data_IF_626078082206
#
_entry.id   IF_626078082206
#
_cell.length_a   1.000
_cell.length_b   1.000
_cell.length_c   1.000
_cell.angle_alpha   90.00
_cell.angle_beta   90.00
_cell.angle_gamma   90.00
#
_symmetry.space_group_name_H-M   'P 1'
#
loop_
_entity.id
_entity.type
_entity.pdbx_description
1 polymer ?
#
# COMPACT_ATOMS: atom_id res chain seq x y z
N UNK A 1 -2.45 -12.74 -5.00
CA UNK A 1 -3.27 -12.92 -6.07
C UNK A 1 -2.94 -12.63 -7.15
N UNK A 2 -3.21 -11.45 -7.36
CA UNK A 2 -3.33 -10.33 -9.15
C UNK A 2 -1.69 -10.96 -9.31
N UNK A 3 -0.34 -10.51 -8.38
CA UNK A 3 0.60 -11.04 -9.42
C UNK A 3 1.14 -12.20 -9.33
N UNK A 4 0.50 -12.78 -8.96
CA UNK A 4 1.25 -14.64 -9.45
C UNK A 4 0.04 -14.90 -10.46
N UNK A 5 -1.04 -13.99 -11.09
CA UNK A 5 -1.32 -13.96 -12.30
C UNK A 5 -3.09 -14.11 -12.44
N UNK A 6 -3.86 -14.22 -11.12
CA UNK A 6 -5.07 -14.02 -11.01
C UNK A 6 -6.11 -12.99 -11.56
N UNK A 7 -6.34 -13.29 -12.96
CA UNK A 7 -7.26 -12.11 -14.07
C UNK A 7 -8.29 -11.35 -13.19
N UNK A 8 -8.95 -11.86 -12.56
CA UNK A 8 -10.65 -10.92 -12.01
C UNK A 8 -10.12 -11.29 -10.24
N UNK A 9 -9.56 -10.02 -9.73
CA UNK A 9 -9.78 -10.21 -8.15
C UNK A 9 -9.96 -9.21 -7.50
N UNK A 10 -10.87 -8.93 -6.75
CA UNK A 10 -12.17 -8.02 -6.44
C UNK A 10 -12.10 -7.85 -4.59
N UNK A 11 -12.50 -6.75 -3.84
CA UNK A 11 -12.81 -6.68 -2.76
C UNK A 11 -14.65 -6.66 -2.13
N UNK A 12 -14.80 -6.59 -1.52
CA UNK A 12 -16.39 -5.99 -1.15
C UNK A 12 -15.67 -5.08 -0.45
N UNK A 13 -16.31 -3.59 -0.67
CA UNK A 13 -16.04 -2.49 -0.31
C UNK A 13 -16.73 -2.50 1.19
N UNK A 14 -15.61 -1.86 2.16
CA UNK A 14 -16.22 -2.11 3.68
C UNK A 14 -15.92 -2.93 4.25
N UNK A 15 -15.69 -4.15 3.65
CA UNK A 15 -15.14 -5.19 4.07
C UNK A 15 -16.46 -6.63 4.63
N UNK A 16 -16.50 -7.18 5.85
CA UNK A 16 -17.32 -7.95 6.61
C UNK A 16 -17.98 -6.76 7.15
N UNK A 17 -17.85 -5.62 7.64
CA UNK A 17 -19.21 -4.90 8.27
C UNK A 17 -20.10 -4.56 7.26
N UNK A 18 -19.57 -4.02 6.30
CA UNK A 18 -20.95 -3.96 5.30
C UNK A 18 -22.16 -4.96 4.97
N UNK A 19 -21.17 -6.09 5.12
CA UNK A 19 -22.22 -7.14 4.82
C UNK A 19 -23.13 -7.34 5.85
N UNK A 20 -22.46 -7.30 7.24
CA UNK A 20 -23.45 -7.33 8.42
C UNK A 20 -23.80 -6.29 8.24
N UNK A 21 -24.00 -5.31 8.25
CA UNK A 21 -24.88 -3.81 8.46
C UNK A 21 -26.05 -4.09 7.13
N UNK A 22 -25.84 -4.89 6.10
CA UNK A 22 -27.48 -5.19 5.12
C UNK A 22 -28.15 -5.95 6.21
N UNK A 23 -27.95 -6.86 6.87
CA UNK A 23 -28.42 -7.81 7.52
C UNK A 23 -28.42 -9.32 6.69
N UNK A 24 -27.86 -9.59 5.84
CA UNK A 24 -27.63 -10.82 4.08
C UNK A 24 -27.57 -11.48 5.39
N UNK A 25 -27.88 -13.21 4.72
CA UNK A 25 -27.72 -14.50 5.73
C UNK A 25 -26.05 -14.23 6.05
N UNK A 26 -25.57 -15.20 6.71
CA UNK A 26 -24.69 -16.13 7.43
C UNK A 26 -24.44 -17.12 7.35
N UNK A 27 -23.27 -17.66 7.18
CA UNK A 27 -23.27 -18.78 7.63
C UNK A 27 -21.83 -19.30 8.86
N UNK A 28 -21.97 -20.17 9.72
CA UNK A 28 -21.26 -20.68 10.93
C UNK A 28 -20.35 -22.13 11.11
N UNK A 29 -19.54 -22.33 11.07
CA UNK A 29 -18.59 -23.06 11.66
C UNK A 29 -17.55 -23.55 10.91
N UNK A 30 -16.50 -24.68 10.93
CA UNK A 30 -15.45 -24.84 10.05
C UNK A 30 -15.69 -24.57 8.57
N UNK A 31 -14.48 -24.25 7.91
CA UNK A 31 -14.35 -23.82 6.43
C UNK A 31 -15.10 -25.35 5.95
N UNK A 32 -16.09 -25.60 4.88
CA UNK A 32 -16.16 -26.46 4.22
C UNK A 32 -14.89 -27.10 2.91
N UNK A 33 -14.86 -28.47 2.99
CA UNK A 33 -13.88 -28.87 2.09
C UNK A 33 -13.94 -28.38 0.75
N UNK A 34 -12.92 -28.13 0.60
CA UNK A 34 -13.13 -27.26 -1.20
C UNK A 34 -11.99 -28.42 -1.65
N UNK A 35 -12.62 -28.80 -3.41
CA UNK A 35 -11.96 -29.64 -4.13
C UNK A 35 -10.92 -28.95 -4.39
N UNK A 36 -9.53 -29.21 -4.37
CA UNK A 36 -8.24 -28.66 -5.06
C UNK A 36 -8.90 -28.73 -6.55
N UNK A 37 -7.81 -27.37 -6.91
CA UNK A 37 -7.55 -27.07 -8.15
C UNK A 37 -5.74 -27.31 -8.53
N UNK A 38 -5.11 -28.44 -9.00
CA UNK A 38 -3.95 -28.95 -9.08
C UNK A 38 -3.49 -28.05 -10.40
N UNK A 39 -4.35 -27.61 -10.89
CA UNK A 39 -3.39 -26.77 -12.32
C UNK A 39 -4.02 -24.93 -12.62
N UNK A 40 -2.65 -24.19 -11.99
CA UNK A 40 -3.25 -23.08 -12.22
C UNK A 40 -3.79 -22.30 -13.28
N UNK A 41 -3.05 -23.68 -14.47
CA UNK A 41 -3.43 -22.99 -15.89
C UNK A 41 -2.22 -21.59 -16.56
N UNK A 42 -1.21 -21.06 -16.12
CA UNK A 42 -0.80 -19.75 -16.09
C UNK A 42 0.71 -20.11 -15.52
N UNK A 43 1.85 -19.73 -15.83
CA UNK A 43 3.12 -19.36 -15.24
C UNK A 43 2.88 -18.52 -14.03
N UNK A 44 3.25 -18.90 -12.97
CA UNK A 44 3.37 -18.28 -11.66
C UNK A 44 5.15 -17.69 -11.25
N UNK A 45 4.99 -16.10 -11.45
CA UNK A 45 4.08 -14.89 -11.14
C UNK A 45 3.44 -14.89 -13.12
N UNK A 46 2.43 -14.48 -12.78
CA UNK A 46 1.52 -13.86 -14.26
C UNK A 46 2.05 -12.28 -14.47
N UNK A 47 2.65 -11.76 -13.40
CA UNK A 47 2.37 -10.33 -13.32
C UNK A 47 2.96 -9.80 -12.17
N UNK A 48 4.54 -9.90 -12.86
CA UNK A 48 5.97 -9.90 -11.80
C UNK A 48 5.93 -8.33 -11.26
N UNK A 49 5.50 -7.22 -12.34
CA UNK A 49 5.47 -5.84 -12.17
C UNK A 49 4.70 -5.82 -10.97
N UNK A 50 3.70 -6.11 -10.90
CA UNK A 50 3.21 -5.38 -9.37
C UNK A 50 3.92 -5.83 -8.17
N UNK A 51 4.96 -6.40 -7.82
CA UNK A 51 5.70 -6.38 -7.13
C UNK A 51 6.91 -5.65 -7.25
N UNK A 52 7.49 -5.02 -6.65
CA UNK A 52 8.79 -4.48 -6.41
C UNK A 52 9.99 -5.02 -5.30
N UNK A 53 11.32 -4.81 -5.86
CA UNK A 53 12.40 -5.34 -4.61
C UNK A 53 13.12 -3.90 -3.99
N UNK A 54 14.11 -4.11 -3.41
CA UNK A 54 14.36 -2.86 -2.42
C UNK A 54 14.81 -2.35 -3.73
N UNK A 55 15.81 -2.86 -4.54
CA UNK A 55 16.89 -2.00 -5.88
C UNK A 55 15.71 -1.12 -6.92
N UNK A 56 14.68 -2.13 -7.23
CA UNK A 56 13.85 -1.50 -8.60
C UNK A 56 12.73 -0.41 -7.79
N UNK A 57 12.58 -0.42 -6.38
CA UNK A 57 12.06 0.65 -5.21
C UNK A 57 13.00 1.93 -5.26
N UNK A 58 14.33 1.72 -5.27
CA UNK A 58 14.80 3.23 -5.19
C UNK A 58 15.45 3.53 -6.36
N UNK A 59 15.24 2.75 -7.62
CA UNK A 59 15.04 3.66 -8.80
C UNK A 59 13.69 4.51 -9.18
N UNK A 60 12.70 4.40 -8.28
CA UNK A 60 11.59 5.66 -7.92
C UNK A 60 11.93 6.89 -7.53
N UNK A 61 12.82 6.57 -6.67
CA UNK A 61 13.39 8.03 -5.52
C UNK A 61 13.91 9.22 -6.66
N UNK A 62 13.33 10.38 -6.21
CA UNK A 62 14.07 11.65 -6.85
C UNK A 62 14.00 11.89 -8.51
N UNK A 63 12.27 11.61 -8.65
CA UNK A 63 11.75 11.49 -10.37
C UNK A 63 10.45 12.07 -9.84
N UNK A 64 10.59 12.64 -11.57
CA UNK A 64 9.15 13.91 -10.98
C UNK A 64 8.32 12.68 -11.82
N UNK A 65 8.75 11.71 -12.56
CA UNK A 65 7.97 10.54 -13.60
C UNK A 65 7.82 9.45 -13.09
N UNK A 66 8.32 9.44 -11.41
CA UNK A 66 7.72 8.12 -10.45
C UNK A 66 7.90 8.70 -8.88
N UNK A 67 6.93 7.88 -8.41
CA UNK A 67 6.79 8.09 -6.65
C UNK A 67 7.07 7.08 -6.35
N UNK A 68 7.91 6.39 -5.06
CA UNK A 68 8.00 5.20 -4.07
C UNK A 68 7.03 6.55 -2.98
N UNK A 69 6.06 5.59 -2.62
CA UNK A 69 4.97 6.07 -1.56
C UNK A 69 5.05 5.63 -0.28
N UNK A 70 5.04 6.60 0.77
CA UNK A 70 5.02 5.81 2.13
C UNK A 70 3.20 5.90 2.47
N UNK A 71 2.85 4.58 2.34
CA UNK A 71 1.51 3.92 3.13
C UNK A 71 1.67 4.28 4.88
N UNK A 72 2.17 4.63 5.35
CA UNK A 72 2.35 4.79 6.77
C UNK A 72 2.03 6.08 7.70
N UNK A 73 1.28 5.71 8.90
CA UNK A 73 1.30 7.00 9.72
C UNK A 73 2.04 8.05 9.82
N UNK A 74 1.68 9.50 10.11
CA UNK A 74 2.55 10.50 10.37
C UNK A 74 3.62 10.48 10.60
N UNK A 75 3.21 10.35 12.53
CA UNK A 75 4.48 9.57 13.60
C UNK A 75 5.30 8.76 13.10
N UNK A 76 5.05 7.78 12.07
CA UNK A 76 5.94 6.61 11.08
C UNK A 76 6.67 7.66 10.25
N UNK A 77 6.26 8.29 9.46
CA UNK A 77 6.72 8.95 8.24
C UNK A 77 8.24 9.92 9.14
N UNK A 78 7.64 10.65 10.29
CA UNK A 78 8.60 11.85 10.97
C UNK A 78 9.45 10.56 11.52
N UNK A 79 9.22 9.53 11.88
CA UNK A 79 10.09 8.69 12.78
C UNK A 79 10.21 8.97 13.99
N UNK A 80 8.95 9.67 14.37
CA UNK A 80 8.61 9.07 16.05
C UNK A 80 8.46 8.05 16.61
N UNK A 81 7.76 7.01 15.73
CA UNK A 81 7.67 5.48 16.05
C UNK A 81 7.95 4.73 14.80
N UNK A 82 8.85 3.67 14.91
CA UNK A 82 8.79 2.69 13.97
C UNK A 82 7.37 2.38 13.35
N UNK A 83 6.26 1.92 14.08
CA UNK A 83 5.00 1.32 14.13
C UNK A 83 4.52 0.31 14.44
N UNK A 84 5.75 -0.88 15.06
CA UNK A 84 6.09 -2.24 15.09
C UNK A 84 6.79 -2.45 16.33
N UNK A 85 6.43 -3.34 17.03
CA UNK A 85 7.03 -4.01 18.23
C UNK A 85 8.31 -4.89 18.07
N UNK A 86 8.34 -5.50 16.61
CA UNK A 86 9.38 -6.19 15.85
C UNK A 86 10.71 -5.03 14.86
N UNK A 87 9.94 -3.84 14.31
CA UNK A 87 11.50 -3.12 14.00
C UNK A 87 11.85 -1.63 14.71
N UNK A 88 12.62 -2.08 14.84
CA UNK A 88 13.49 -1.13 15.87
C UNK A 88 14.17 0.12 15.03
N UNK A 89 14.15 0.08 13.83
CA UNK A 89 14.37 1.59 13.36
C UNK A 89 13.25 2.37 12.70
N UNK A 90 13.83 3.08 13.41
CA UNK A 90 12.74 4.48 13.26
C UNK A 90 13.25 5.55 12.21
N UNK A 91 12.38 6.19 11.33
CA UNK A 91 12.33 7.19 10.06
C UNK A 91 11.55 6.92 9.33
N UNK A 92 11.88 7.12 7.72
CA UNK A 92 11.86 7.01 6.47
C UNK A 92 13.13 6.64 5.67
N UNK A 93 12.14 6.26 4.47
CA UNK A 93 12.73 5.83 3.27
C UNK A 93 13.35 7.54 2.80
N UNK A 94 14.69 7.75 2.67
CA UNK A 94 14.93 9.09 2.12
C UNK A 94 14.37 9.89 0.70
N UNK A 95 13.76 10.36 0.49
CA UNK A 95 13.19 10.88 -0.96
C UNK A 95 11.38 10.35 -1.54
N UNK A 96 11.55 9.19 -0.68
CA UNK A 96 9.59 8.65 -0.67
C UNK A 96 8.63 9.96 -0.15
N UNK A 97 7.32 9.89 -1.29
CA UNK A 97 6.09 10.68 -0.67
C UNK A 97 5.61 10.23 -0.23
N UNK A 98 4.88 11.08 1.17
CA UNK A 98 3.57 10.71 1.79
C UNK A 98 2.78 10.10 0.99
N UNK A 99 2.13 9.21 1.31
CA UNK A 99 0.71 8.76 0.59
C UNK A 99 -0.72 9.02 1.68
N UNK A 100 -0.31 9.42 3.01
CA UNK A 100 -1.74 8.82 3.62
C UNK A 100 -1.46 7.73 4.57
N UNK A 101 -2.62 7.53 4.98
CA UNK A 101 -2.57 5.90 5.28
C UNK A 101 -3.85 6.12 6.82
N UNK A 102 -3.47 6.68 8.13
CA UNK A 102 -3.91 6.49 9.16
C UNK A 102 -3.43 6.92 10.56
N UNK A 103 -3.95 6.66 11.51
CA UNK A 103 -3.76 7.44 13.04
C UNK A 103 -2.61 6.86 13.43
N UNK A 104 -2.21 5.32 12.77
CA UNK A 104 -1.21 4.73 13.39
C UNK A 104 -0.86 3.52 12.31
N UNK A 105 0.12 2.02 12.60
CA UNK A 105 0.39 0.96 11.79
C UNK A 105 -0.92 0.14 11.38
N UNK A 106 -2.31 0.39 12.13
CA UNK A 106 -2.75 -0.64 11.84
C UNK A 106 -4.23 -0.04 11.37
N UNK A 107 -4.34 1.32 11.26
CA UNK A 107 -5.61 1.61 10.93
C UNK A 107 -5.20 2.81 9.81
N UNK A 108 -6.21 2.97 8.68
CA UNK A 108 -6.55 3.45 7.38
C UNK A 108 -7.45 4.86 7.36
N UNK A 109 -7.62 5.48 8.06
CA UNK A 109 -8.88 6.49 8.16
C UNK A 109 -8.87 7.59 7.12
N UNK A 110 -7.51 7.76 6.55
CA UNK A 110 -7.63 8.81 5.42
C UNK A 110 -7.96 8.39 3.98
N UNK A 111 -8.65 7.03 3.74
CA UNK A 111 -9.01 6.24 2.69
C UNK A 111 -9.88 5.42 3.08
N UNK A 112 -11.12 5.75 4.07
CA UNK A 112 -11.82 5.29 4.82
C UNK A 112 -13.18 6.23 4.97
N UNK A 113 -14.53 6.01 4.14
CA UNK A 113 -15.49 6.51 4.76
C UNK A 113 -15.87 6.02 6.30
N UNK A 114 -17.09 6.58 7.00
CA UNK A 114 -17.66 6.60 8.39
C UNK A 114 -17.53 5.35 8.38
N UNK A 115 -18.30 3.87 7.41
CA UNK A 115 -18.77 2.78 6.86
C UNK A 115 -17.75 2.19 6.78
N UNK A 116 -16.61 2.71 6.52
CA UNK A 116 -15.53 1.60 6.11
C UNK A 116 -15.26 1.12 4.63
N UNK A 117 -15.93 2.00 3.80
CA UNK A 117 -15.96 1.95 2.26
C UNK A 117 -15.05 2.90 2.04
N UNK A 118 -13.88 2.36 0.69
CA UNK A 118 -13.09 3.24 0.34
C UNK A 118 -14.03 5.04 0.07
N UNK A 119 -12.96 5.67 0.42
CA UNK A 119 -13.07 6.99 0.16
C UNK A 119 -13.13 7.99 -1.35
N UNK A 120 -13.38 8.68 -1.60
CA UNK A 120 -13.77 8.94 -3.15
C UNK A 120 -12.91 9.20 -3.70
N UNK A 121 -12.46 8.51 -5.04
CA UNK A 121 -11.43 9.01 -6.08
C UNK A 121 -10.98 10.17 -5.57
N UNK A 122 -11.87 11.20 -6.25
CA UNK A 122 -11.23 12.65 -6.14
C UNK A 122 -10.50 12.81 -4.91
N UNK A 123 -11.09 12.80 -3.63
CA UNK A 123 -10.42 12.96 -2.42
C UNK A 123 -8.97 12.30 -2.49
N UNK A 124 -8.76 11.32 -2.65
CA UNK A 124 -7.84 10.29 -2.59
C UNK A 124 -6.71 10.88 -3.94
N UNK A 125 -6.91 11.31 -5.01
CA UNK A 125 -6.49 11.61 -5.67
C UNK A 125 -6.09 13.34 -5.45
N UNK A 126 -6.63 14.50 -4.91
CA UNK A 126 -6.51 15.50 -4.87
C UNK A 126 -4.73 15.42 -3.10
N UNK A 127 -5.45 14.50 -2.33
CA UNK A 127 -4.64 13.75 -1.01
C UNK A 127 -2.96 13.58 -1.89
N UNK A 128 -3.01 12.47 -2.61
CA UNK A 128 -1.66 12.13 -3.32
C UNK A 128 -0.98 13.64 -4.08
N UNK A 129 -2.30 14.21 -4.86
CA UNK A 129 -1.59 14.89 -5.82
C UNK A 129 -0.65 16.44 -4.49
N UNK A 130 -1.34 16.87 -3.61
CA UNK A 130 -0.51 17.41 -2.97
C UNK A 130 0.85 16.87 -2.43
N UNK A 131 1.00 15.75 -2.65
CA UNK A 131 2.47 14.89 -2.09
C UNK A 131 3.09 15.01 -3.59
N UNK A 132 2.76 15.45 -4.98
CA UNK A 132 3.04 15.29 -5.83
C UNK A 132 3.62 13.66 -6.58
N UNK A 133 1.88 12.85 -5.92
CA UNK A 133 1.74 11.50 -6.50
C UNK A 133 0.83 11.48 -7.30
N UNK A 134 1.16 11.21 -8.82
CA UNK A 134 0.15 11.40 -10.00
C UNK A 134 -0.33 10.46 -10.77
N UNK A 135 -1.55 10.24 -11.47
CA UNK A 135 -1.49 8.57 -11.81
C UNK A 135 -0.57 8.50 -13.07
N UNK A 136 -0.10 9.44 -13.82
CA UNK A 136 0.71 9.08 -14.96
C UNK A 136 2.13 9.23 -14.70
N UNK A 137 2.85 8.74 -13.45
CA UNK A 137 3.86 8.43 -12.57
C UNK A 137 3.68 6.65 -12.70
N UNK A 138 4.99 6.11 -12.47
CA UNK A 138 5.24 4.72 -12.27
C UNK A 138 5.34 5.24 -10.41
N UNK A 139 4.21 4.08 -9.94
CA UNK A 139 4.03 4.41 -8.48
C UNK A 139 3.86 3.35 -8.01
N UNK A 140 4.78 3.17 -7.23
CA UNK A 140 4.85 2.00 -5.61
C UNK A 140 4.64 2.70 -4.36
N UNK A 141 3.63 1.20 -3.95
CA UNK A 141 3.15 1.78 -2.46
C UNK A 141 3.91 0.92 -1.63
N UNK A 142 4.15 1.51 -0.48
CA UNK A 142 4.63 0.97 0.62
C UNK A 142 4.42 1.47 2.02
N UNK A 143 4.64 0.27 2.77
CA UNK A 143 4.43 0.68 4.77
C UNK A 143 5.38 -0.16 5.18
N UNK A 144 5.18 -0.74 6.41
CA UNK A 144 6.00 -1.82 6.93
C UNK A 144 6.47 -2.77 6.66
N UNK A 145 5.38 -3.66 6.24
CA UNK A 145 5.32 -4.90 5.62
C UNK A 145 4.55 -5.00 4.44
N UNK A 146 3.92 -4.37 3.40
CA UNK A 146 3.41 -4.41 2.59
C UNK A 146 1.22 -4.11 2.91
N UNK A 147 1.15 -4.41 4.31
CA UNK A 147 -0.16 -4.34 4.11
C UNK A 147 -1.01 -3.38 3.84
N UNK A 148 -0.81 -2.04 4.46
CA UNK A 148 -1.64 -1.27 4.05
C UNK A 148 -1.40 -0.69 2.65
N UNK A 149 -0.46 -0.80 2.49
CA UNK A 149 0.21 -0.75 0.48
C UNK A 149 -0.43 -1.30 -0.64
N UNK A 150 -0.71 -2.34 0.30
CA UNK A 150 -1.73 -3.54 -0.66
C UNK A 150 -3.48 -2.57 -0.74
N UNK A 151 -4.03 -2.27 0.04
CA UNK A 151 -5.18 -1.59 0.04
C UNK A 151 -5.12 -0.39 -0.77
N UNK A 152 -3.91 0.41 -0.58
CA UNK A 152 -4.07 1.39 -1.65
C UNK A 152 -3.62 1.63 -2.76
N UNK A 153 -2.67 -0.10 -3.02
CA UNK A 153 -2.79 -0.87 -4.61
C UNK A 153 -4.06 -1.01 -5.07
N UNK A 154 -4.76 -1.36 -4.37
CA UNK A 154 -6.26 -2.30 -4.75
C UNK A 154 -7.47 -0.79 -5.47
N UNK A 155 -7.22 0.55 -4.34
CA UNK A 155 -7.40 1.41 -4.82
C UNK A 155 -7.25 1.92 -5.97
N UNK A 156 -6.15 2.48 -6.24
CA UNK A 156 -5.14 2.73 -7.12
C UNK A 156 -5.59 2.26 -8.53
N UNK A 157 -5.81 0.65 -8.17
CA UNK A 157 -6.00 0.51 -9.69
C UNK A 157 -7.62 0.12 -9.74
N UNK A 158 -8.14 0.75 -9.16
CA UNK A 158 -10.15 0.75 -9.29
C UNK A 158 -9.97 1.99 -9.94
N UNK A 159 -9.44 3.49 -9.32
CA UNK A 159 -9.83 4.76 -9.97
C UNK A 159 -8.70 4.53 -11.42
N UNK A 160 -8.29 3.30 -11.74
CA UNK A 160 -7.44 2.97 -13.10
C UNK A 160 -6.33 3.29 -13.52
N UNK A 161 -5.03 3.76 -12.14
CA UNK A 161 -3.57 4.19 -12.40
C UNK A 161 -3.86 2.83 -13.15
N UNK A 162 -2.62 3.31 -14.12
CA UNK A 162 -2.38 1.73 -15.12
C UNK A 162 -0.89 1.63 -14.66
N UNK A 163 -0.21 1.78 -13.97
CA UNK A 163 1.58 1.79 -13.50
C UNK A 163 1.68 1.62 -11.98
N UNK A 164 1.10 1.33 -11.71
CA UNK A 164 1.15 0.89 -9.55
C UNK A 164 1.47 -0.35 -9.45
N UNK A 165 2.55 -0.09 -8.08
CA UNK A 165 3.07 -1.80 -7.63
C UNK A 165 3.48 -1.50 -6.15
N UNK A 166 3.71 -2.39 -5.73
CA UNK A 166 3.57 -2.41 -4.47
C UNK A 166 4.90 -2.62 -4.38
N UNK A 167 5.63 -2.17 -3.24
CA UNK A 167 7.36 -2.60 -2.87
C UNK A 167 7.04 -3.39 -1.65
N UNK A 168 7.18 -4.54 -1.69
CA UNK A 168 6.81 -5.93 -0.68
C UNK A 168 8.14 -5.55 1.26
N UNK A 169 8.87 -4.96 0.62
CA UNK A 169 9.83 -5.45 1.78
C UNK A 169 9.46 -3.85 2.19
N UNK A 170 9.02 -3.21 2.08
CA UNK A 170 8.51 -1.92 2.96
C UNK A 170 10.11 -1.16 3.87
N UNK A 171 9.79 -0.40 4.66
CA UNK A 171 10.34 -0.10 5.96
C UNK A 171 11.18 -1.23 6.51
N UNK A 172 10.65 -2.59 6.73
CA UNK A 172 11.64 -3.44 7.46
C UNK A 172 12.92 -4.13 6.78
N UNK A 173 12.46 -4.35 5.11
CA UNK A 173 13.81 -4.82 4.39
C UNK A 173 14.61 -3.12 4.18
N UNK A 174 13.52 -2.18 4.06
CA UNK A 174 14.87 -0.91 4.20
C UNK A 174 15.41 -0.63 4.64
N UNK A 175 15.01 -0.84 6.21
CA UNK A 175 15.71 -0.09 7.60
C UNK A 175 16.60 -1.60 8.03
N UNK A 176 16.93 -2.49 7.43
CA UNK A 176 17.49 -3.90 7.95
C UNK A 176 18.84 -3.38 7.22
N UNK A 177 18.86 -2.75 6.35
CA UNK A 177 20.87 -1.76 6.22
C UNK A 177 20.99 -0.97 6.05
N UNK A 178 21.84 -0.65 6.66
CA UNK A 178 22.02 0.58 7.62
C UNK A 178 22.63 1.33 6.89
N UNK A 179 23.34 0.95 5.86
CA UNK A 179 23.76 2.17 4.62
C UNK A 179 22.45 2.89 3.72
N UNK A 180 21.48 1.99 4.10
CA UNK A 180 20.29 3.23 3.10
C UNK A 180 20.25 4.18 3.98
N UNK A 181 19.35 5.15 2.50
CA UNK A 181 19.37 6.27 3.19
C UNK A 181 18.09 6.25 3.85
N UNK A 182 17.61 7.46 5.01
CA UNK A 182 17.04 7.16 5.93
C UNK A 182 16.63 9.02 6.20
N UNK A 183 15.32 9.61 6.10
CA UNK A 183 14.91 10.81 7.02
C UNK A 183 14.01 10.71 8.13
N UNK A 184 14.12 11.68 8.68
CA UNK A 184 13.57 12.16 9.67
C UNK A 184 13.22 13.53 10.15
N UNK A 185 11.67 13.49 10.89
CA UNK A 185 11.59 14.89 11.17
C UNK A 185 10.32 15.24 10.13
N UNK A 186 9.98 16.98 11.02
CA UNK A 186 9.10 17.27 10.21
C UNK A 186 8.93 17.90 8.84
N UNK A 187 8.60 17.53 7.51
CA UNK A 187 8.89 17.76 6.30
C UNK A 187 7.26 17.66 5.17
N UNK A 188 7.41 18.78 4.08
CA UNK A 188 7.19 18.86 3.13
C UNK A 188 6.99 18.34 2.16
N UNK A 189 6.06 18.43 1.07
CA UNK A 189 6.52 17.77 -0.34
C UNK A 189 7.64 17.95 -1.41
N UNK A 190 8.35 19.26 -1.02
CA UNK A 190 9.47 19.83 -1.12
C UNK A 190 10.35 19.02 -1.32
N UNK A 191 10.50 18.68 -0.08
CA UNK A 191 11.65 17.94 1.04
C UNK A 191 11.59 16.41 -0.50
N UNK A 192 10.93 15.53 -0.86
CA UNK A 192 11.46 14.42 -1.91
C UNK A 192 11.04 15.15 -3.49
N UNK A 193 11.56 16.16 -3.40
CA UNK A 193 11.94 16.20 -5.17
C UNK A 193 12.75 15.77 -5.51
#
# INVERSE_FOLDING_TARGET
MLYAGVKDVRLLDGGWKTWSDAGLPVERGTPPKQKPEPEFGAPIPGQPQLMLNTEQARALLHRQDASLVSIRSWPEFIGTTSGYSYIKPMGEIAGARWGHAGSDSTHMEDFHNPDGTMRSADDIAAMWKSWNILPNQQVSFYCGTGWRASETFMYARAMGWNNVSVYDGGWYEWSSNPKNPVSRGERGPESSM
#
